data_IF_972009255502
#
_entry.id   IF_972009255502
#
_cell.length_a   1.000
_cell.length_b   1.000
_cell.length_c   1.000
_cell.angle_alpha   90.00
_cell.angle_beta   90.00
_cell.angle_gamma   90.00
#
_symmetry.space_group_name_H-M   'P 1'
#
loop_
_entity.id
_entity.type
_entity.pdbx_description
1 polymer ?
#
# COMPACT_ATOMS: atom_id res chain seq x y z
N UNK A 1 15.23 -10.14 19.17
CA UNK A 1 15.30 -11.11 18.24
C UNK A 1 14.46 -10.23 17.48
N UNK A 2 14.49 -10.50 15.96
CA UNK A 2 13.28 -9.81 15.15
C UNK A 2 12.35 -10.78 14.24
N UNK A 3 11.49 -10.72 14.72
CA UNK A 3 10.25 -11.36 14.05
C UNK A 3 9.78 -10.97 12.74
N UNK A 4 9.87 -11.40 11.20
CA UNK A 4 9.65 -10.87 9.94
C UNK A 4 8.27 -11.14 9.24
N UNK A 5 7.49 -11.07 9.35
CA UNK A 5 6.56 -11.79 8.77
C UNK A 5 5.57 -11.42 7.51
N UNK A 6 5.81 -11.57 6.27
CA UNK A 6 5.21 -11.32 5.14
C UNK A 6 3.77 -11.04 4.84
N UNK A 7 3.25 -10.77 4.08
CA UNK A 7 1.75 -10.67 4.24
C UNK A 7 1.31 -9.95 2.55
N UNK A 8 0.32 -10.69 1.86
CA UNK A 8 0.15 -10.15 0.73
C UNK A 8 -0.60 -9.04 0.24
N UNK A 9 -0.12 -8.56 -1.05
CA UNK A 9 -0.30 -6.91 -0.83
C UNK A 9 -1.31 -6.91 -2.52
N UNK A 10 -2.51 -5.81 -2.93
CA UNK A 10 -3.03 -5.82 -4.33
C UNK A 10 -1.69 -4.76 -4.92
N UNK A 11 -0.97 -5.59 -6.22
CA UNK A 11 -0.16 -5.20 -6.78
C UNK A 11 0.47 -5.80 -8.17
N UNK A 12 0.28 -5.12 -9.32
CA UNK A 12 1.03 -5.94 -11.00
C UNK A 12 2.35 -6.83 -10.95
N UNK A 13 3.03 -7.01 -9.78
CA UNK A 13 4.12 -7.76 -9.65
C UNK A 13 3.48 -9.09 -9.35
N UNK A 14 4.55 -10.23 -9.39
CA UNK A 14 4.42 -12.02 -8.95
C UNK A 14 4.69 -11.90 -7.31
N UNK A 15 3.61 -12.32 -6.68
CA UNK A 15 3.83 -12.59 -5.40
C UNK A 15 4.22 -11.24 -4.54
N UNK A 16 3.03 -10.01 -4.75
CA UNK A 16 3.65 -8.85 -4.05
C UNK A 16 3.71 -9.11 -2.46
N UNK A 17 4.73 -8.34 -1.76
CA UNK A 17 4.10 -8.65 -0.63
C UNK A 17 4.69 -7.30 0.49
N UNK A 18 4.16 -6.87 1.55
CA UNK A 18 4.62 -5.99 2.45
C UNK A 18 4.68 -6.93 3.70
N UNK A 19 5.20 -5.99 4.26
CA UNK A 19 6.20 -6.58 6.07
C UNK A 19 5.63 -6.11 7.23
N UNK A 20 5.74 -6.35 8.07
CA UNK A 20 5.86 -6.43 9.59
C UNK A 20 6.50 -7.37 10.63
N UNK A 21 7.57 -6.12 10.70
CA UNK A 21 8.21 -6.13 11.54
C UNK A 21 8.15 -6.20 12.99
N UNK A 22 8.29 -6.80 14.21
CA UNK A 22 8.59 -7.24 15.33
C UNK A 22 9.72 -7.20 16.06
N UNK A 23 9.68 -6.51 17.09
CA UNK A 23 10.70 -6.33 18.28
C UNK A 23 10.19 -6.28 19.95
N UNK A 24 10.11 -7.58 20.14
CA UNK A 24 9.41 -7.43 21.45
C UNK A 24 7.81 -7.08 21.87
N UNK A 25 7.23 -6.24 22.08
CA UNK A 25 5.78 -5.50 21.48
C UNK A 25 5.74 -4.11 20.74
N UNK A 26 7.21 -4.16 19.91
CA UNK A 26 6.77 -3.23 19.10
C UNK A 26 6.66 -3.59 18.11
N UNK A 27 6.20 -2.77 16.57
CA UNK A 27 5.38 -3.34 15.79
C UNK A 27 5.92 -2.50 14.48
N UNK A 28 6.45 -2.84 13.33
CA UNK A 28 6.79 -1.81 12.52
C UNK A 28 6.20 -2.10 11.50
N UNK A 29 5.39 -1.58 10.49
CA UNK A 29 4.79 -2.26 9.00
C UNK A 29 5.16 -1.61 7.74
N UNK A 30 5.60 -1.84 7.05
CA UNK A 30 6.29 -1.50 5.41
C UNK A 30 5.19 -2.17 4.35
N UNK A 31 4.42 -0.97 3.90
CA UNK A 31 3.60 -1.27 2.86
C UNK A 31 3.76 -0.30 1.66
N UNK A 32 4.75 -0.79 0.66
CA UNK A 32 4.78 0.42 -0.84
C UNK A 32 3.98 -0.56 -1.99
N UNK A 33 4.14 0.07 -2.62
CA UNK A 33 3.15 -0.54 -4.06
C UNK A 33 1.85 -1.14 -3.78
N UNK A 34 0.88 -0.82 -2.58
CA UNK A 34 -0.26 -0.79 -2.41
C UNK A 34 -1.54 -0.66 -3.36
N UNK A 35 -1.52 -0.84 -4.53
CA UNK A 35 -2.92 -0.86 -5.17
C UNK A 35 -4.80 -0.53 -4.83
N UNK A 36 -4.99 -1.41 -3.80
CA UNK A 36 -6.03 -1.63 -2.63
C UNK A 36 -5.63 -1.72 -1.69
N UNK A 37 -6.50 -1.75 -0.61
CA UNK A 37 -6.74 -2.45 1.13
C UNK A 37 -8.27 -3.51 1.12
N UNK A 38 -7.67 -3.98 1.98
CA UNK A 38 -8.90 -5.30 2.19
C UNK A 38 -9.07 -5.15 4.11
N UNK A 39 -10.15 -5.83 4.26
CA UNK A 39 -9.79 -6.03 5.45
C UNK A 39 -8.73 -6.84 6.44
N UNK A 40 -7.79 -7.60 5.57
CA UNK A 40 -6.90 -8.34 5.81
C UNK A 40 -5.89 -7.48 5.71
N UNK A 41 -5.35 -6.26 4.62
CA UNK A 41 -4.76 -5.54 4.99
C UNK A 41 -4.61 -4.37 5.64
N UNK A 42 -6.02 -4.28 6.23
CA UNK A 42 -5.98 -3.21 7.45
C UNK A 42 -5.56 -3.65 8.84
N UNK A 43 -6.16 -5.20 8.96
CA UNK A 43 -5.96 -5.62 10.13
C UNK A 43 -4.37 -6.12 10.32
N UNK A 44 -4.08 -6.85 9.11
CA UNK A 44 -2.42 -6.79 8.94
C UNK A 44 -1.43 -5.36 9.72
N UNK A 45 -1.94 -4.51 9.44
CA UNK A 45 -1.26 -3.06 9.92
C UNK A 45 -1.50 -2.04 10.90
N UNK A 46 -3.22 -2.34 11.53
CA UNK A 46 -3.81 -1.66 12.43
C UNK A 46 -2.30 -2.25 13.80
N UNK A 47 -2.35 -1.10 14.71
CA UNK A 47 -1.37 -0.84 15.85
C UNK A 47 -0.24 -1.29 15.44
N UNK A 48 0.06 -0.79 14.11
CA UNK A 48 1.38 -0.44 14.30
C UNK A 48 2.15 0.60 14.78
N UNK A 49 3.09 0.53 15.65
CA UNK A 49 3.88 1.51 16.67
C UNK A 49 4.43 2.60 15.04
N UNK A 50 4.94 2.24 13.73
CA UNK A 50 5.30 2.67 12.93
C UNK A 50 4.91 2.18 11.87
N UNK A 51 4.05 3.03 10.72
CA UNK A 51 3.57 2.88 9.56
C UNK A 51 4.29 3.18 8.56
N UNK A 52 5.11 2.53 8.00
CA UNK A 52 5.91 3.62 6.39
C UNK A 52 4.89 3.00 5.09
N UNK A 53 3.86 3.72 4.62
CA UNK A 53 2.69 3.66 3.54
C UNK A 53 3.34 4.58 2.34
N UNK A 54 2.86 3.88 1.48
CA UNK A 54 3.30 4.88 0.33
C UNK A 54 2.52 5.23 -0.69
N UNK A 55 2.08 6.73 -0.85
CA UNK A 55 1.09 7.66 -1.26
C UNK A 55 1.72 8.04 -2.83
N UNK A 56 1.34 7.56 -3.95
CA UNK A 56 1.68 7.55 -4.93
C UNK A 56 1.46 8.66 -5.89
N UNK A 57 -0.25 9.20 -5.94
CA UNK A 57 -0.76 10.37 -6.47
C UNK A 57 -1.54 10.56 -6.27
N UNK A 58 -2.19 12.11 -6.62
CA UNK A 58 -3.65 12.53 -6.63
C UNK A 58 -4.23 12.45 -7.60
N UNK A 59 -5.49 11.97 -7.29
CA UNK A 59 -6.70 11.37 -8.88
C UNK A 59 -6.41 12.38 -9.55
N UNK A 60 -6.91 13.90 -9.56
CA UNK A 60 -7.05 14.77 -10.39
C UNK A 60 -5.68 14.85 -11.59
N UNK A 61 -4.52 15.06 -10.34
CA UNK A 61 -3.45 15.41 -11.29
C UNK A 61 -3.21 14.35 -12.00
N UNK A 62 -3.64 13.13 -11.96
CA UNK A 62 -3.10 12.13 -12.80
C UNK A 62 -3.94 11.93 -13.66
N UNK A 63 -5.15 12.21 -14.06
CA UNK A 63 -6.54 12.63 -14.69
C UNK A 63 -5.88 13.40 -15.78
N UNK A 64 -5.33 14.47 -15.53
CA UNK A 64 -5.62 15.56 -16.35
C UNK A 64 -4.00 15.68 -16.49
N UNK A 65 -2.98 15.11 -16.25
CA UNK A 65 -1.43 14.91 -16.27
C UNK A 65 -1.40 14.15 -18.21
N UNK A 66 -0.23 14.45 -18.15
CA UNK A 66 0.29 13.80 -19.40
C UNK A 66 0.62 12.33 -20.17
N UNK A 67 0.08 11.32 -18.97
CA UNK A 67 0.31 9.73 -19.14
C UNK A 67 -0.69 9.22 -20.17
N UNK A 68 -0.30 8.67 -21.10
CA UNK A 68 -1.36 7.91 -22.03
C UNK A 68 -2.28 7.25 -21.03
N UNK A 69 -3.40 6.78 -21.75
CA UNK A 69 -4.40 6.80 -21.21
C UNK A 69 -4.37 5.37 -20.02
N UNK A 70 -3.71 4.46 -20.91
CA UNK A 70 -3.51 2.93 -20.54
C UNK A 70 -2.62 2.78 -19.28
N UNK A 71 -2.11 4.20 -19.52
CA UNK A 71 -1.06 4.02 -17.84
C UNK A 71 -2.14 4.71 -16.78
N UNK A 72 -2.41 5.29 -16.81
CA UNK A 72 -3.82 6.26 -15.80
C UNK A 72 -4.40 5.08 -15.26
N UNK A 73 -5.10 4.37 -16.44
CA UNK A 73 -5.90 3.08 -15.65
C UNK A 73 -5.25 2.36 -15.41
N UNK A 74 -3.51 2.12 -15.64
CA UNK A 74 -3.00 0.75 -14.67
C UNK A 74 -2.79 1.83 -13.48
N UNK A 75 -2.85 2.83 -12.89
CA UNK A 75 -1.82 3.75 -11.38
C UNK A 75 -3.59 3.49 -10.90
N UNK A 76 -4.45 3.92 -11.71
CA UNK A 76 -5.97 3.81 -11.06
C UNK A 76 -6.40 2.14 -10.41
N UNK A 77 -5.97 1.57 -11.16
CA UNK A 77 -6.50 0.51 -10.75
C UNK A 77 -6.24 -0.01 -9.67
N UNK A 78 -6.85 -1.20 -9.45
CA UNK A 78 -6.77 -1.93 -7.81
C UNK A 78 -5.51 -3.03 -7.59
N UNK A 79 -4.82 -2.84 -8.76
CA UNK A 79 -3.36 -3.62 -8.64
C UNK A 79 -1.79 -2.16 -9.25
N UNK A 80 -2.59 -1.46 -9.24
CA UNK A 80 -2.23 0.30 -8.95
C UNK A 80 -1.31 0.18 -8.00
N UNK A 81 -1.64 1.65 -7.73
CA UNK A 81 -1.07 2.21 -6.72
C UNK A 81 -1.83 2.68 -5.90
N UNK A 82 -2.33 3.26 -4.73
CA UNK A 82 -3.19 3.45 -3.83
C UNK A 82 -2.90 5.33 -4.00
N UNK A 83 -3.88 5.94 -4.45
CA UNK A 83 -3.77 7.41 -4.33
C UNK A 83 -3.58 8.12 -2.56
N UNK A 84 -3.13 9.28 -2.51
CA UNK A 84 -3.13 10.21 -1.40
C UNK A 84 -4.18 10.42 -0.34
N UNK A 85 -5.05 10.35 -0.91
CA UNK A 85 -6.64 10.70 -0.04
C UNK A 85 -6.69 8.93 0.28
N UNK A 86 -6.60 7.71 -1.01
CA UNK A 86 -6.89 6.69 -0.26
C UNK A 86 -5.88 6.24 0.96
N UNK A 87 -4.76 6.33 1.21
CA UNK A 87 -3.19 6.28 1.93
C UNK A 87 -3.92 7.22 2.84
N UNK A 88 -4.46 8.24 3.27
CA UNK A 88 -4.78 8.69 4.62
C UNK A 88 -5.99 8.31 5.14
N UNK A 89 -6.98 7.44 4.36
CA UNK A 89 -7.88 6.50 4.96
C UNK A 89 -8.04 4.98 5.16
N UNK A 90 -6.62 4.76 5.32
CA UNK A 90 -6.80 3.17 5.55
C UNK A 90 -6.99 2.56 6.73
N UNK A 91 -6.41 3.61 8.05
CA UNK A 91 -6.54 3.41 9.84
C UNK A 91 -7.08 4.60 9.88
#
# INVERSE_FOLDING_TARGET
DLKIDPMAISHDAAEPVGYRVYEGSKKACICTDLGCYTDYTQACLQDSDILLLESNHDINMLQVGHYPYSLKQRILGNRGHLSNAASGQLL
#
